data_IF_386171499840
#
_entry.id   IF_386171499840
#
_cell.length_a   1.000
_cell.length_b   1.000
_cell.length_c   1.000
_cell.angle_alpha   90.00
_cell.angle_beta   90.00
_cell.angle_gamma   90.00
#
_symmetry.space_group_name_H-M   'P 1'
#
loop_
_entity.id
_entity.type
_entity.pdbx_description
1 polymer ?
#
# COMPACT_ATOMS: atom_id res chain seq x y z
N UNK A 1 19.20 -6.14 -17.00
CA UNK A 1 18.03 -5.83 -15.62
C UNK A 1 17.03 -5.62 -15.71
N UNK A 2 15.59 -6.62 -16.21
CA UNK A 2 14.42 -6.18 -15.92
C UNK A 2 13.94 -5.03 -15.18
N UNK A 3 13.18 -3.95 -15.46
CA UNK A 3 12.66 -2.73 -14.76
C UNK A 3 11.93 -3.89 -13.14
N UNK A 4 12.39 -2.86 -12.23
CA UNK A 4 11.12 -3.13 -11.00
C UNK A 4 9.70 -3.28 -11.49
N UNK A 5 9.39 -2.41 -12.46
CA UNK A 5 7.85 -2.16 -12.64
C UNK A 5 7.54 -3.85 -13.40
N UNK A 6 8.44 -4.44 -14.33
CA UNK A 6 8.05 -5.17 -14.89
C UNK A 6 8.02 -6.52 -13.88
N UNK A 7 9.41 -6.53 -13.12
CA UNK A 7 8.73 -7.64 -12.12
C UNK A 7 7.96 -8.16 -11.01
N UNK A 8 7.23 -6.54 -10.65
CA UNK A 8 5.87 -6.50 -9.98
C UNK A 8 5.05 -7.67 -10.93
N UNK A 9 5.04 -6.60 -12.03
CA UNK A 9 3.97 -7.33 -13.11
C UNK A 9 3.64 -8.73 -13.13
N UNK A 10 5.24 -9.70 -13.18
CA UNK A 10 5.27 -10.46 -13.44
C UNK A 10 5.45 -11.65 -12.47
N UNK A 11 5.70 -11.23 -11.58
CA UNK A 11 5.74 -11.76 -9.87
C UNK A 11 3.52 -11.76 -9.82
N UNK A 12 2.69 -10.66 -10.05
CA UNK A 12 1.36 -10.66 -10.21
C UNK A 12 0.74 -11.42 -10.69
N UNK A 13 1.42 -11.79 -12.01
CA UNK A 13 1.03 -12.53 -13.34
C UNK A 13 1.22 -14.39 -12.74
N UNK A 14 2.08 -14.31 -12.08
CA UNK A 14 2.93 -16.10 -11.55
C UNK A 14 1.50 -16.12 -10.47
N UNK A 15 1.31 -15.27 -9.82
CA UNK A 15 0.03 -15.40 -8.64
C UNK A 15 -1.34 -15.93 -8.66
N UNK A 16 -1.77 -14.85 -10.59
CA UNK A 16 -2.78 -15.01 -10.89
C UNK A 16 -2.98 -16.42 -11.30
N UNK A 17 -1.80 -16.97 -12.05
CA UNK A 17 -1.74 -18.27 -12.33
C UNK A 17 -2.13 -19.38 -11.34
N UNK A 18 -1.91 -19.04 -10.30
CA UNK A 18 -2.12 -19.74 -9.20
C UNK A 18 -3.38 -19.43 -8.62
N UNK A 19 -4.03 -18.95 -9.29
CA UNK A 19 -5.60 -18.15 -8.34
C UNK A 19 -4.99 -17.52 -7.14
N UNK A 20 -3.76 -16.28 -7.63
CA UNK A 20 -3.69 -15.29 -6.95
C UNK A 20 -3.02 -15.50 -5.57
N UNK A 21 -2.64 -16.82 -5.28
CA UNK A 21 -1.96 -16.63 -3.99
C UNK A 21 -0.55 -18.09 -4.43
N UNK A 22 0.27 -17.85 -3.84
CA UNK A 22 1.53 -19.38 -3.98
C UNK A 22 2.09 -19.18 -3.05
N UNK A 23 3.13 -20.09 -2.74
CA UNK A 23 4.32 -20.49 -1.90
C UNK A 23 5.46 -19.12 -2.24
N UNK A 24 5.63 -18.69 -1.11
CA UNK A 24 6.85 -18.07 -1.19
C UNK A 24 8.44 -18.39 -2.31
N UNK A 25 8.86 -19.62 -1.88
CA UNK A 25 9.80 -20.50 -2.66
C UNK A 25 9.33 -20.45 -4.02
N UNK A 26 7.98 -20.97 -3.94
CA UNK A 26 7.26 -21.21 -5.37
C UNK A 26 7.41 -20.05 -6.17
N UNK A 27 6.95 -18.83 -5.72
CA UNK A 27 7.05 -17.79 -6.78
C UNK A 27 8.68 -17.01 -6.76
N UNK A 28 9.43 -17.80 -5.92
CA UNK A 28 10.93 -17.15 -6.09
C UNK A 28 11.90 -17.67 -7.23
N UNK A 29 11.06 -19.44 -7.10
CA UNK A 29 11.72 -19.99 -8.29
C UNK A 29 10.82 -19.48 -9.93
N UNK A 30 9.71 -19.15 -9.70
CA UNK A 30 8.90 -18.73 -10.83
C UNK A 30 9.91 -17.59 -11.48
N UNK A 31 9.95 -16.95 -10.73
CA UNK A 31 10.69 -15.66 -11.35
C UNK A 31 11.98 -15.61 -11.39
N UNK A 32 12.81 -15.86 -10.23
CA UNK A 32 14.19 -16.54 -11.50
C UNK A 32 14.34 -17.13 -12.39
N UNK A 33 13.17 -18.10 -13.03
CA UNK A 33 13.22 -18.50 -14.33
C UNK A 33 12.50 -17.93 -15.71
N UNK A 34 11.56 -16.99 -15.26
CA UNK A 34 11.13 -16.43 -15.72
C UNK A 34 11.89 -14.78 -16.45
N UNK A 35 12.43 -14.03 -15.74
CA UNK A 35 13.28 -13.30 -15.47
C UNK A 35 14.41 -12.49 -15.10
N UNK A 36 14.87 -13.63 -14.44
CA UNK A 36 16.32 -14.05 -14.52
C UNK A 36 16.82 -13.13 -12.77
N UNK A 37 15.51 -12.97 -11.96
CA UNK A 37 15.83 -12.14 -10.62
C UNK A 37 16.52 -12.68 -9.80
N UNK A 38 17.21 -12.07 -9.16
CA UNK A 38 18.20 -12.60 -8.17
C UNK A 38 17.38 -12.76 -6.53
N UNK A 39 18.35 -13.07 -5.73
CA UNK A 39 17.34 -13.45 -4.75
C UNK A 39 17.18 -12.22 -3.71
N UNK A 40 18.33 -11.39 -3.89
CA UNK A 40 18.46 -9.89 -3.09
C UNK A 40 17.50 -9.18 -3.97
N UNK A 41 17.41 -9.33 -4.90
CA UNK A 41 16.06 -8.10 -5.79
C UNK A 41 14.38 -8.81 -5.53
N UNK A 42 14.84 -10.19 -5.50
CA UNK A 42 13.29 -10.98 -4.70
C UNK A 42 13.03 -10.62 -2.91
N UNK A 43 13.76 -10.67 -2.42
CA UNK A 43 13.61 -10.20 -0.79
C UNK A 43 13.01 -8.69 -0.76
N UNK A 44 14.11 -8.07 -1.72
CA UNK A 44 13.61 -6.59 -1.87
C UNK A 44 12.40 -6.36 -2.37
N UNK A 45 11.85 -6.36 -3.38
CA UNK A 45 10.41 -6.49 -4.16
C UNK A 45 9.13 -7.05 -3.53
N UNK A 46 9.44 -8.49 -2.90
CA UNK A 46 8.05 -8.50 -1.24
C UNK A 46 8.20 -7.89 -0.80
N UNK A 47 9.20 -7.49 0.03
CA UNK A 47 9.20 -6.27 1.30
C UNK A 47 8.94 -5.26 1.33
N UNK A 48 9.85 -4.74 0.20
CA UNK A 48 9.13 -2.86 -0.18
C UNK A 48 8.04 -3.14 -1.30
N UNK A 49 6.90 -3.35 -1.45
CA UNK A 49 5.94 -3.47 -1.80
C UNK A 49 5.02 -4.14 -1.30
N UNK A 50 4.34 -3.68 -0.46
CA UNK A 50 3.41 -4.45 0.56
C UNK A 50 1.95 -4.43 0.40
N UNK A 51 1.81 -3.35 -0.54
CA UNK A 51 0.73 -2.96 -1.36
C UNK A 51 0.17 -3.99 -2.92
N UNK A 52 1.32 -4.54 -3.16
CA UNK A 52 1.04 -5.77 -4.58
C UNK A 52 1.25 -6.94 -3.68
N UNK A 53 2.01 -7.09 -2.98
CA UNK A 53 2.49 -8.48 -2.21
C UNK A 53 2.15 -8.61 -0.65
N UNK A 54 0.95 -9.36 -0.52
CA UNK A 54 0.85 -9.81 1.17
C UNK A 54 1.72 -11.34 1.71
N UNK A 55 2.57 -11.19 2.39
CA UNK A 55 2.92 -12.34 2.95
C UNK A 55 2.16 -12.85 4.43
N UNK A 56 1.46 -14.31 4.22
CA UNK A 56 0.94 -14.86 5.40
C UNK A 56 1.42 -15.74 5.66
N UNK A 57 1.73 -16.01 6.49
CA UNK A 57 2.11 -17.38 7.31
C UNK A 57 1.28 -18.64 6.87
N UNK A 58 2.29 -19.63 6.77
CA UNK A 58 1.75 -21.11 6.03
C UNK A 58 2.75 -21.82 6.63
N UNK A 59 2.23 -22.33 7.47
CA UNK A 59 3.02 -23.69 8.54
C UNK A 59 4.41 -22.54 8.96
N UNK A 60 5.28 -23.56 8.34
CA UNK A 60 6.95 -22.63 8.88
C UNK A 60 7.54 -21.76 8.02
N UNK A 61 6.85 -21.88 6.75
CA UNK A 61 6.99 -20.76 5.45
C UNK A 61 5.83 -19.59 5.43
N UNK A 62 5.83 -19.19 4.32
CA UNK A 62 5.04 -17.72 3.77
C UNK A 62 4.80 -18.48 2.63
N UNK A 63 2.97 -18.16 2.33
CA UNK A 63 2.27 -17.77 1.04
C UNK A 63 2.53 -16.14 1.05
N UNK A 64 2.57 -15.92 -0.58
CA UNK A 64 2.22 -14.81 -0.85
C UNK A 64 0.53 -14.54 -1.92
N UNK A 65 -0.18 -13.37 -1.33
CA UNK A 65 -1.37 -13.18 -2.06
C UNK A 65 -1.49 -11.88 -2.53
N UNK A 66 -1.57 -11.67 -4.21
CA UNK A 66 -1.44 -10.24 -4.94
C UNK A 66 -2.56 -9.60 -4.27
N UNK A 67 -2.04 -8.44 -3.97
CA UNK A 67 -2.85 -6.66 -3.80
C UNK A 67 -2.53 -5.67 -4.70
N UNK A 68 -3.91 -5.28 -4.89
CA UNK A 68 -4.49 -4.34 -5.71
C UNK A 68 -5.30 -3.13 -4.84
N UNK A 69 -5.03 -2.09 -5.04
CA UNK A 69 -6.24 -1.08 -4.42
C UNK A 69 -7.33 -0.50 -5.35
N UNK A 70 -7.25 -1.25 -6.66
CA UNK A 70 -8.38 -1.25 -7.80
C UNK A 70 -9.97 -1.35 -7.02
N UNK A 71 -10.52 -0.62 -7.69
CA UNK A 71 -12.07 -1.38 -7.36
C UNK A 71 -12.60 -0.96 -8.56
N UNK A 72 -14.18 -1.78 -8.82
CA UNK A 72 -15.05 -1.21 -9.85
C UNK A 72 -15.80 0.17 -9.36
N UNK A 73 -15.78 1.06 -10.26
CA UNK A 73 -16.39 2.65 -9.44
C UNK A 73 -18.43 1.92 -10.02
N UNK A 74 -18.40 2.23 -8.67
CA UNK A 74 -19.76 1.93 -7.93
C UNK A 74 -21.40 2.48 -8.76
N UNK A 75 -20.82 3.68 -8.85
CA UNK A 75 -22.07 4.82 -9.84
C UNK A 75 -21.70 4.00 -10.88
N UNK A 76 -20.27 4.09 -11.69
CA UNK A 76 -20.59 3.45 -13.24
C UNK A 76 -21.09 1.93 -13.36
N UNK A 77 -20.83 1.49 -12.24
CA UNK A 77 -21.53 -0.19 -12.45
C UNK A 77 -23.10 -0.26 -12.37
N UNK A 78 -23.78 1.14 -11.70
CA UNK A 78 -25.07 1.25 -11.97
C UNK A 78 -25.90 2.42 -13.00
N UNK A 79 -24.53 2.34 -13.92
CA UNK A 79 -24.83 3.82 -15.08
C UNK A 79 -25.73 4.52 -14.82
N UNK A 80 -24.94 5.20 -13.61
CA UNK A 80 -24.88 6.90 -13.07
C UNK A 80 -23.80 7.38 -13.48
N UNK A 81 -24.23 9.00 -13.67
CA UNK A 81 -23.36 9.66 -14.31
C UNK A 81 -22.49 9.85 -13.11
N UNK A 82 -20.55 9.69 -13.50
CA UNK A 82 -19.50 9.33 -12.43
C UNK A 82 -18.60 10.95 -12.76
N UNK A 83 -18.39 11.24 -11.72
CA UNK A 83 -17.31 12.87 -11.86
C UNK A 83 -16.15 12.96 -12.50
N UNK A 84 -15.85 13.72 -12.85
CA UNK A 84 -14.48 13.74 -13.79
C UNK A 84 -13.27 13.37 -12.85
N UNK A 85 -13.04 13.50 -11.71
CA UNK A 85 -12.01 12.79 -10.96
C UNK A 85 -11.94 11.50 -10.38
N UNK A 86 -13.05 10.31 -11.02
CA UNK A 86 -13.44 8.85 -9.91
C UNK A 86 -11.71 7.94 -10.32
N UNK A 87 -11.40 7.56 -9.29
CA UNK A 87 -10.25 6.62 -9.01
C UNK A 87 -10.21 5.30 -9.06
N UNK A 88 -11.73 4.90 -9.80
CA UNK A 88 -12.02 3.48 -9.67
C UNK A 88 -12.40 3.26 -11.14
N UNK A 89 -12.37 1.97 -11.58
CA UNK A 89 -12.21 1.28 -13.23
C UNK A 89 -13.76 1.35 -13.58
N UNK A 90 -13.84 1.79 -14.71
CA UNK A 90 -15.24 2.17 -15.09
C UNK A 90 -15.26 0.40 -16.15
N UNK A 91 -15.91 -0.47 -15.59
CA UNK A 91 -16.01 -2.00 -16.56
C UNK A 91 -17.11 -2.56 -15.89
N UNK A 92 -17.59 -2.75 -17.05
CA UNK A 92 -19.08 -3.62 -17.08
C UNK A 92 -18.53 -5.41 -15.90
N UNK A 93 -19.23 -5.71 -14.67
CA UNK A 93 -19.34 -6.16 -13.52
C UNK A 93 -19.24 -7.61 -14.30
N UNK A 94 -20.43 -7.65 -14.93
CA UNK A 94 -20.22 -9.10 -15.76
C UNK A 94 -19.07 -9.12 -16.69
N UNK A 95 -19.18 -8.56 -17.17
CA UNK A 95 -17.80 -8.62 -18.15
C UNK A 95 -16.31 -9.35 -16.78
N UNK A 96 -16.36 -8.11 -16.37
CA UNK A 96 -15.32 -9.16 -15.00
C UNK A 96 -15.54 -10.62 -14.46
N UNK A 97 -16.81 -10.78 -14.68
CA UNK A 97 -17.25 -12.21 -14.54
C UNK A 97 -16.70 -13.11 -15.24
N UNK A 98 -16.63 -12.50 -16.45
CA UNK A 98 -16.17 -13.79 -18.00
C UNK A 98 -17.58 -14.14 -18.68
N UNK A 99 -18.85 -13.68 -17.93
CA UNK A 99 -20.07 -14.16 -18.76
C UNK A 99 -21.11 -13.26 -18.83
N UNK A 100 -20.87 -12.01 -19.46
CA UNK A 100 -21.38 -10.71 -19.69
C UNK A 100 -22.38 -11.17 -21.23
N UNK A 101 -23.85 -11.19 -20.80
CA UNK A 101 -24.56 -11.95 -22.25
C UNK A 101 -24.55 -10.48 -23.35
N UNK A 102 -24.10 -9.40 -22.91
CA UNK A 102 -24.19 -8.28 -23.75
C UNK A 102 -22.68 -8.37 -24.36
N UNK A 103 -21.81 -8.73 -24.49
CA UNK A 103 -20.47 -8.64 -24.76
C UNK A 103 -20.00 -9.42 -26.05
N UNK A 104 -21.15 -10.44 -26.62
CA UNK A 104 -21.16 -11.30 -27.96
C UNK A 104 -22.06 -11.56 -28.47
N UNK A 105 -23.06 -10.55 -27.94
CA UNK A 105 -24.21 -10.71 -28.44
C UNK A 105 -24.55 -9.36 -30.10
N UNK A 106 -26.19 -9.87 -30.06
CA UNK A 106 -26.39 -8.62 -31.26
C UNK A 106 -26.91 -7.32 -30.54
N UNK A 107 -26.75 -6.93 -29.39
CA UNK A 107 -27.36 -5.69 -28.18
C UNK A 107 -25.90 -5.47 -27.43
N UNK A 108 -25.18 -4.39 -27.51
CA UNK A 108 -24.03 -3.52 -26.99
C UNK A 108 -24.32 -3.80 -25.64
N UNK A 109 -23.26 -4.07 -24.62
CA UNK A 109 -23.16 -4.04 -23.39
C UNK A 109 -22.85 -2.06 -23.02
N UNK A 110 -23.74 -1.71 -22.39
CA UNK A 110 -24.27 -0.29 -22.03
C UNK A 110 -23.14 0.17 -21.25
N UNK A 111 -22.35 -0.88 -20.54
CA UNK A 111 -21.25 -0.77 -19.35
C UNK A 111 -20.05 -1.03 -20.52
N UNK A 112 -18.52 -0.20 -19.96
CA UNK A 112 -17.85 -0.96 -20.85
C UNK A 112 -17.03 -2.19 -20.53
N UNK A 113 -16.56 -2.76 -21.76
CA UNK A 113 -15.70 -4.37 -21.46
C UNK A 113 -14.38 -3.68 -21.90
N UNK A 114 -13.94 -2.37 -22.13
CA UNK A 114 -12.46 -1.77 -22.64
C UNK A 114 -11.66 -1.92 -21.25
N UNK A 115 -10.85 -2.80 -21.09
CA UNK A 115 -9.98 -2.72 -19.73
C UNK A 115 -9.33 -1.34 -20.27
N UNK A 116 -8.21 -1.31 -21.21
CA UNK A 116 -7.53 -0.05 -21.58
C UNK A 116 -7.91 0.88 -21.95
N UNK A 117 -9.65 1.34 -21.93
CA UNK A 117 -9.83 2.94 -21.92
C UNK A 117 -8.98 3.78 -21.31
N UNK A 118 -9.22 4.78 -22.10
CA UNK A 118 -9.03 6.78 -21.57
C UNK A 118 -9.11 6.89 -19.92
N UNK A 119 -9.96 6.31 -19.31
CA UNK A 119 -9.96 6.52 -17.94
C UNK A 119 -9.54 5.23 -17.11
N UNK A 120 -9.67 4.43 -17.43
CA UNK A 120 -9.31 3.34 -16.81
C UNK A 120 -7.01 3.19 -16.85
N UNK A 121 -6.98 3.49 -18.26
CA UNK A 121 -5.28 3.61 -18.59
C UNK A 121 -4.47 4.05 -17.69
N UNK A 122 -4.70 5.39 -16.84
CA UNK A 122 -3.95 6.01 -15.87
C UNK A 122 -3.67 5.01 -14.48
N UNK A 123 -5.16 4.66 -13.80
CA UNK A 123 -5.02 3.88 -12.44
C UNK A 123 -4.21 2.60 -12.73
N UNK A 124 -4.57 1.92 -14.05
CA UNK A 124 -4.08 0.33 -14.05
C UNK A 124 -2.30 0.70 -14.15
N UNK A 125 -1.67 1.73 -15.09
CA UNK A 125 -0.42 2.11 -14.88
C UNK A 125 0.30 2.31 -13.53
N UNK A 126 -0.54 3.23 -12.90
CA UNK A 126 -0.06 3.80 -11.38
C UNK A 126 -0.13 2.23 -10.72
N UNK A 127 -0.82 1.06 -11.05
CA UNK A 127 -0.72 0.16 -10.32
C UNK A 127 0.23 -1.00 -10.92
N UNK A 128 1.01 -0.87 -11.99
CA UNK A 128 1.60 -1.47 -13.05
C UNK A 128 0.91 -2.92 -13.54
N UNK A 129 -0.21 -2.51 -13.69
CA UNK A 129 -1.39 -4.04 -13.75
C UNK A 129 -1.85 -3.42 -15.34
N UNK A 130 -1.10 -2.66 -16.08
CA UNK A 130 -1.30 -1.78 -17.58
C UNK A 130 -1.38 -3.24 -18.16
N UNK A 131 -0.20 -4.03 -18.19
CA UNK A 131 0.33 -5.36 -19.24
C UNK A 131 -0.35 -6.19 -18.86
N UNK A 132 -1.24 -6.73 -17.88
CA UNK A 132 -1.65 -7.72 -16.99
C UNK A 132 -3.09 -8.05 -17.66
N UNK A 133 -2.69 -9.88 -17.99
CA UNK A 133 -3.37 -10.22 -18.70
C UNK A 133 -5.17 -9.99 -18.57
N UNK A 134 -6.67 -10.09 -18.87
CA UNK A 134 -7.48 -9.41 -18.03
C UNK A 134 -8.04 -10.16 -17.19
N UNK A 135 -8.03 -11.78 -18.00
CA UNK A 135 -8.71 -12.75 -16.83
C UNK A 135 -7.83 -12.77 -15.40
N UNK A 136 -6.18 -12.35 -15.54
CA UNK A 136 -5.53 -11.73 -14.30
C UNK A 136 -5.76 -10.70 -13.87
N UNK A 137 -6.08 -9.45 -14.30
CA UNK A 137 -7.03 -8.21 -13.33
C UNK A 137 -8.24 -8.58 -13.12
N UNK A 138 -8.96 -9.34 -13.82
CA UNK A 138 -10.71 -9.98 -13.14
C UNK A 138 -10.70 -10.97 -12.26
N UNK A 139 -9.45 -11.81 -11.86
CA UNK A 139 -9.17 -12.37 -10.60
C UNK A 139 -8.30 -11.28 -9.69
N UNK A 140 -7.71 -10.77 -9.77
CA UNK A 140 -7.08 -10.09 -8.76
C UNK A 140 -7.97 -8.84 -8.26
N UNK A 141 -8.95 -8.34 -9.19
CA UNK A 141 -10.32 -7.59 -8.56
C UNK A 141 -11.06 -8.58 -7.65
N UNK A 142 -11.15 -9.89 -7.87
CA UNK A 142 -12.49 -10.32 -7.23
C UNK A 142 -11.71 -10.69 -5.77
N UNK A 143 -10.76 -11.11 -5.54
CA UNK A 143 -9.86 -11.41 -4.73
C UNK A 143 -9.74 -9.67 -3.47
N UNK A 144 -9.24 -8.87 -4.07
CA UNK A 144 -9.21 -7.72 -3.57
C UNK A 144 -10.70 -6.80 -3.26
N UNK A 145 -11.77 -7.09 -3.74
CA UNK A 145 -13.18 -6.51 -3.59
C UNK A 145 -13.99 -7.52 -3.20
N UNK A 146 -14.31 -7.19 -1.62
CA UNK A 146 -15.27 -8.46 -1.23
C UNK A 146 -17.14 -8.45 -1.96
N UNK A 147 -17.76 -6.85 -2.20
CA UNK A 147 -18.72 -6.77 -3.03
C UNK A 147 -18.79 -7.23 -4.32
N UNK A 148 -17.65 -7.70 -4.90
CA UNK A 148 -17.92 -8.41 -6.23
C UNK A 148 -17.87 -10.26 -5.93
N UNK A 149 -17.91 -10.38 -4.89
CA UNK A 149 -17.75 -12.37 -4.49
C UNK A 149 -19.26 -12.21 -3.97
N UNK A 150 -19.91 -13.40 -4.63
CA UNK A 150 -21.46 -14.07 -3.97
C UNK A 150 -21.21 -14.11 -2.42
N UNK A 151 -22.56 -14.13 -1.61
CA UNK A 151 -22.61 -14.16 -0.35
C UNK A 151 -22.03 -15.51 0.44
N UNK A 152 -21.97 -15.89 1.07
CA UNK A 152 -21.50 -17.05 2.11
C UNK A 152 -22.59 -17.33 3.46
N UNK A 153 -23.16 -18.33 2.93
CA UNK A 153 -24.28 -18.74 4.02
C UNK A 153 -23.89 -18.76 5.75
N UNK A 154 -24.11 -17.51 6.37
CA UNK A 154 -23.70 -17.93 7.35
C UNK A 154 -23.88 -19.13 8.64
N UNK A 155 -25.38 -19.10 8.13
CA UNK A 155 -26.50 -20.51 9.02
C UNK A 155 -25.83 -21.83 8.73
N UNK A 156 -25.32 -21.85 7.30
CA UNK A 156 -25.05 -23.47 7.21
C UNK A 156 -23.57 -23.53 7.49
N UNK A 157 -22.64 -22.57 8.21
CA UNK A 157 -21.60 -23.22 9.32
C UNK A 157 -21.38 -22.97 10.58
N UNK A 158 -23.41 -23.42 11.13
CA UNK A 158 -23.71 -23.40 12.44
C UNK A 158 -24.67 -24.63 12.25
N UNK A 159 -24.45 -25.72 13.05
CA UNK A 159 -25.09 -27.04 13.19
C UNK A 159 -25.15 -28.01 12.81
N UNK A 160 -25.62 -29.21 12.70
CA UNK A 160 -25.55 -30.86 12.13
C UNK A 160 -25.46 -30.18 10.43
N UNK A 161 -24.39 -31.02 9.94
CA UNK A 161 -24.55 -31.37 8.53
C UNK A 161 -26.07 -32.19 7.99
N UNK A 162 -26.25 -32.15 6.89
CA UNK A 162 -25.91 -32.12 5.78
C UNK A 162 -25.89 -30.22 5.46
N UNK A 163 -26.76 -29.20 6.11
CA UNK A 163 -27.31 -28.32 5.73
C UNK A 163 -27.07 -26.71 6.84
N UNK A 164 -26.24 -27.51 8.03
CA UNK A 164 -26.00 -26.96 9.12
C UNK A 164 -27.67 -26.23 9.45
N UNK A 165 -27.49 -25.06 10.16
CA UNK A 165 -28.89 -24.29 10.45
C UNK A 165 -29.83 -23.50 9.60
N UNK A 166 -28.93 -23.64 7.85
CA UNK A 166 -29.57 -22.68 7.31
C UNK A 166 -30.98 -23.14 7.29
N UNK A 167 -32.22 -22.94 7.19
CA UNK A 167 -33.82 -22.96 6.79
C UNK A 167 -33.75 -23.12 5.57
N UNK A 168 -33.01 -22.47 4.24
CA UNK A 168 -33.21 -22.32 2.83
C UNK A 168 -32.68 -24.10 2.53
N UNK A 169 -31.70 -24.31 3.17
CA UNK A 169 -31.20 -25.79 2.82
C UNK A 169 -30.58 -25.21 1.37
N UNK A 170 -30.75 -26.38 0.37
CA UNK A 170 -30.68 -26.22 -1.10
C UNK A 170 -31.22 -25.36 -1.94
N UNK A 171 -32.37 -24.94 -1.40
CA UNK A 171 -32.39 -23.53 -2.10
C UNK A 171 -32.12 -22.10 -1.56
N UNK A 172 -31.00 -22.19 -0.75
CA UNK A 172 -30.74 -21.32 0.18
C UNK A 172 -29.71 -19.75 -0.88
N UNK A 173 -29.79 -18.88 -1.72
CA UNK A 173 -29.47 -18.48 -2.70
C UNK A 173 -27.94 -17.78 -2.40
N UNK A 174 -27.51 -18.25 -1.16
CA UNK A 174 -26.14 -17.97 -0.49
C UNK A 174 -25.43 -19.20 -0.49
N UNK A 175 -23.81 -19.28 -0.70
CA UNK A 175 -22.95 -20.45 -1.26
C UNK A 175 -22.72 -20.97 0.36
N UNK A 176 -22.95 -22.36 0.40
CA UNK A 176 -22.84 -23.12 1.42
C UNK A 176 -21.39 -23.99 1.73
N UNK A 177 -20.24 -22.90 1.95
CA UNK A 177 -19.20 -23.33 2.00
C UNK A 177 -18.67 -23.05 3.64
N UNK A 178 -17.79 -24.27 3.52
CA UNK A 178 -16.81 -24.41 4.93
C UNK A 178 -16.30 -23.39 5.40
N UNK A 179 -16.64 -22.26 6.35
CA UNK A 179 -15.98 -21.66 6.79
C UNK A 179 -14.23 -21.67 7.27
N UNK A 180 -14.82 -22.42 8.24
CA UNK A 180 -12.75 -23.22 8.44
C UNK A 180 -12.01 -23.22 7.32
N UNK A 181 -12.60 -23.76 6.13
CA UNK A 181 -11.87 -24.21 5.17
C UNK A 181 -11.26 -22.56 4.20
N UNK A 182 -12.26 -22.04 3.87
CA UNK A 182 -12.09 -20.81 3.87
C UNK A 182 -11.14 -20.09 4.38
N UNK A 183 -11.15 -19.91 5.65
CA UNK A 183 -9.89 -19.41 6.71
C UNK A 183 -8.59 -20.06 6.44
N UNK A 184 -8.40 -21.60 5.88
CA UNK A 184 -7.14 -22.34 5.96
C UNK A 184 -6.75 -23.06 7.50
N UNK A 185 -7.83 -23.07 7.94
CA UNK A 185 -7.83 -23.61 9.30
C UNK A 185 -8.73 -25.49 9.85
N UNK A 186 -9.23 -25.67 8.39
CA UNK A 186 -10.31 -27.07 8.31
C UNK A 186 -9.62 -27.60 8.66
N UNK A 187 -9.52 -28.74 10.00
CA UNK A 187 -8.56 -29.82 10.38
C UNK A 187 -9.13 -31.15 9.50
N UNK A 188 -10.71 -31.07 9.06
CA UNK A 188 -10.81 -32.31 8.62
C UNK A 188 -10.53 -32.34 7.19
N UNK A 189 -10.23 -32.07 6.57
CA UNK A 189 -9.53 -31.79 5.26
C UNK A 189 -10.78 -32.62 4.21
N UNK A 190 -10.67 -33.13 3.70
CA UNK A 190 -11.45 -33.94 2.53
C UNK A 190 -12.54 -34.80 3.35
N UNK A 191 -12.59 -35.12 4.91
CA UNK A 191 -13.58 -35.90 5.89
C UNK A 191 -14.31 -35.02 6.35
N UNK A 192 -14.45 -33.27 5.57
CA UNK A 192 -14.89 -32.16 6.25
C UNK A 192 -16.56 -32.87 5.65
N UNK A 193 -17.62 -32.46 7.25
CA UNK A 193 -19.08 -33.12 7.00
C UNK A 193 -19.46 -31.37 6.00
N UNK A 194 -18.92 -30.43 5.46
CA UNK A 194 -18.80 -29.32 4.82
C UNK A 194 -18.16 -29.21 3.66
N UNK A 195 -19.09 -28.60 2.63
CA UNK A 195 -18.27 -28.03 1.30
C UNK A 195 -17.04 -27.62 1.27
N UNK A 196 -16.31 -27.54 0.59
CA UNK A 196 -15.10 -27.14 0.08
C UNK A 196 -14.57 -27.00 -1.17
N UNK A 197 -15.94 -27.14 -1.93
CA UNK A 197 -15.94 -26.46 -3.00
C UNK A 197 -17.51 -26.58 -3.27
N UNK A 198 -18.02 -25.44 -4.47
CA UNK A 198 -19.37 -24.89 -5.03
C UNK A 198 -19.83 -26.04 -5.34
N UNK A 199 -21.23 -26.67 -5.13
CA UNK A 199 -21.71 -27.72 -5.34
C UNK A 199 -22.48 -27.00 -6.84
N UNK A 200 -23.36 -28.26 -7.55
CA UNK A 200 -23.46 -28.64 -8.80
C UNK A 200 -24.72 -27.23 -8.88
N UNK A 201 -25.64 -27.38 -8.36
CA UNK A 201 -26.73 -26.65 -7.92
C UNK A 201 -26.29 -25.13 -8.28
N UNK A 202 -25.64 -24.69 -6.87
CA UNK A 202 -24.98 -23.30 -6.93
C UNK A 202 -24.24 -22.84 -8.43
N UNK A 203 -23.64 -24.01 -8.58
CA UNK A 203 -23.00 -23.56 -9.79
C UNK A 203 -23.94 -23.06 -11.03
N UNK A 204 -24.64 -23.61 -11.05
CA UNK A 204 -25.52 -23.82 -12.47
C UNK A 204 -26.54 -22.16 -12.17
N UNK A 205 -26.75 -21.98 -10.63
CA UNK A 205 -27.30 -20.26 -10.24
C UNK A 205 -26.67 -19.52 -10.78
N UNK A 206 -24.96 -19.43 -10.05
CA UNK A 206 -23.39 -18.12 -10.85
C UNK A 206 -23.29 -18.27 -12.13
N UNK A 207 -23.99 -19.41 -12.82
CA UNK A 207 -23.43 -19.26 -14.11
C UNK A 207 -24.68 -18.07 -14.72
N UNK A 208 -25.88 -18.32 -14.22
CA UNK A 208 -27.00 -17.83 -14.75
C UNK A 208 -26.91 -16.20 -14.18
N UNK A 209 -26.30 -15.91 -12.93
CA UNK A 209 -25.91 -14.82 -12.36
C UNK A 209 -24.49 -14.17 -12.84
N UNK A 210 -23.94 -14.77 -14.37
CA UNK A 210 -23.18 -14.30 -15.02
C UNK A 210 -21.70 -14.45 -14.72
N UNK A 211 -21.67 -15.47 -13.50
CA UNK A 211 -20.06 -16.28 -13.51
C UNK A 211 -19.49 -17.32 -14.39
N UNK A 212 -18.28 -17.00 -14.80
CA UNK A 212 -17.89 -17.98 -15.47
C UNK A 212 -17.59 -19.25 -14.56
N UNK A 213 -17.52 -20.54 -15.17
CA UNK A 213 -17.32 -21.73 -14.78
C UNK A 213 -16.18 -22.13 -13.90
N UNK A 214 -14.99 -21.70 -15.03
CA UNK A 214 -13.43 -20.98 -14.46
C UNK A 214 -13.95 -20.44 -13.15
N UNK A 215 -13.82 -19.28 -12.73
CA UNK A 215 -13.96 -18.32 -12.03
C UNK A 215 -15.02 -18.94 -10.58
N UNK A 216 -15.92 -19.90 -10.61
CA UNK A 216 -16.67 -20.47 -9.84
C UNK A 216 -16.09 -21.95 -9.50
N UNK A 217 -15.10 -22.35 -10.12
CA UNK A 217 -14.62 -23.38 -9.14
C UNK A 217 -12.96 -22.67 -8.71
N UNK A 218 -12.57 -21.63 -9.16
CA UNK A 218 -11.39 -21.31 -8.22
C UNK A 218 -12.09 -20.16 -7.06
N UNK A 219 -13.72 -19.51 -6.58
CA UNK A 219 -13.93 -19.16 -5.83
C UNK A 219 -13.52 -19.58 -4.66
N UNK A 220 -13.30 -20.51 -4.24
CA UNK A 220 -12.99 -21.24 -3.34
C UNK A 220 -11.65 -20.54 -2.38
N UNK A 221 -10.59 -20.04 -3.47
CA UNK A 221 -9.20 -20.00 -3.00
C UNK A 221 -9.37 -18.55 -3.40
N UNK A 222 -10.29 -18.28 -4.25
CA UNK A 222 -10.11 -16.58 -4.06
C UNK A 222 -10.86 -15.87 -2.41
N UNK A 223 -11.86 -16.49 -2.22
CA UNK A 223 -12.51 -16.04 -0.66
C UNK A 223 -11.35 -16.40 0.51
N UNK A 224 -10.30 -17.51 0.45
CA UNK A 224 -9.15 -17.25 1.32
C UNK A 224 -8.35 -16.32 1.24
N UNK A 225 -7.91 -15.88 -0.01
CA UNK A 225 -6.81 -14.78 -0.13
C UNK A 225 -7.58 -13.12 0.24
N UNK A 226 -9.27 -13.04 -0.57
CA UNK A 226 -10.16 -12.01 0.01
C UNK A 226 -10.16 -12.04 1.84
N UNK A 227 -10.20 -13.01 2.77
CA UNK A 227 -9.97 -13.25 3.71
C UNK A 227 -8.93 -12.54 4.47
N UNK A 228 -7.56 -13.22 4.17
CA UNK A 228 -5.99 -12.88 4.34
C UNK A 228 -5.59 -11.34 4.00
N UNK A 229 -6.57 -10.83 2.99
CA UNK A 229 -6.29 -9.38 3.07
C UNK A 229 -7.41 -8.48 3.71
N UNK A 230 -8.48 -8.97 3.66
CA UNK A 230 -9.50 -8.63 4.82
C UNK A 230 -9.13 -8.42 6.15
N UNK A 231 -8.01 -9.40 6.54
CA UNK A 231 -7.37 -9.88 7.94
C UNK A 231 -6.02 -8.48 7.89
N UNK A 232 -5.50 -8.37 6.96
CA UNK A 232 -4.41 -7.67 6.66
C UNK A 232 -4.97 -6.01 6.96
N UNK A 233 -5.80 -5.92 6.44
CA UNK A 233 -7.11 -4.50 6.43
C UNK A 233 -6.94 -4.26 7.45
N UNK A 234 -7.99 -5.17 8.01
CA UNK A 234 -8.35 -4.93 9.82
C UNK A 234 -7.17 -4.84 11.19
N UNK A 235 -5.94 -5.73 10.70
CA UNK A 235 -5.19 -5.80 12.01
C UNK A 235 -3.97 -4.38 11.53
N UNK A 236 -4.68 -3.52 10.44
CA UNK A 236 -3.69 -2.14 10.07
C UNK A 236 -4.67 -1.21 11.07
N UNK A 237 -3.77 -0.36 11.62
CA UNK A 237 -4.51 0.64 12.61
C UNK A 237 -5.66 1.16 11.93
N UNK A 238 -5.67 1.04 10.50
CA UNK A 238 -6.99 2.02 9.74
C UNK A 238 -8.03 1.51 9.75
N UNK A 239 -8.04 0.38 10.38
CA UNK A 239 -9.64 -0.36 10.35
C UNK A 239 -10.41 -0.64 11.67
N UNK A 240 -11.56 -0.07 11.68
CA UNK A 240 -13.26 -0.36 12.54
C UNK A 240 -13.98 -0.43 11.21
N UNK A 241 -14.64 -1.20 11.42
CA UNK A 241 -15.96 -1.39 10.59
C UNK A 241 -17.47 -0.22 10.66
N UNK A 242 -17.89 0.23 10.04
CA UNK A 242 -19.08 0.89 10.64
C UNK A 242 -20.35 0.06 10.65
N UNK A 243 -20.65 0.24 11.96
CA UNK A 243 -22.29 0.43 12.92
C UNK A 243 -23.02 -1.61 12.66
N UNK A 244 -23.43 -1.78 13.81
CA UNK A 244 -24.70 -1.99 14.28
C UNK A 244 -24.23 -2.35 15.97
N UNK A 245 -25.58 -1.87 16.89
CA UNK A 245 -25.53 -1.19 17.85
C UNK A 245 -25.43 -2.39 19.28
N UNK A 246 -25.16 -1.43 20.13
CA UNK A 246 -25.39 -1.20 21.81
C UNK A 246 -25.19 -2.59 22.82
N UNK A 247 -24.33 -3.24 23.29
CA UNK A 247 -24.94 -3.61 24.77
C UNK A 247 -23.55 -3.74 25.70
N UNK A 248 -24.26 -3.34 26.78
CA UNK A 248 -23.20 -2.50 28.13
C UNK A 248 -21.84 -4.67 27.90
N UNK A 249 -21.27 -4.48 28.72
CA UNK A 249 -20.43 -5.35 29.66
C UNK A 249 -18.69 -4.62 30.11
N UNK A 250 -18.05 -4.13 31.07
CA UNK A 250 -16.87 -3.84 31.15
C UNK A 250 -15.98 -4.80 31.84
N UNK A 251 -14.39 -4.64 32.15
CA UNK A 251 -13.70 -5.13 32.66
C UNK A 251 -12.39 -6.15 32.34
N UNK A 252 -11.28 -5.03 31.78
CA UNK A 252 -9.63 -5.21 32.15
C UNK A 252 -8.84 -5.74 31.88
N UNK A 253 -7.69 -5.56 31.21
CA UNK A 253 -6.51 -5.13 31.17
C UNK A 253 -5.61 -6.65 30.73
N UNK A 254 -4.28 -6.07 30.12
CA UNK A 254 -3.79 -6.12 28.79
C UNK A 254 -2.22 -6.98 28.73
N UNK A 255 -2.02 -7.04 27.32
CA UNK A 255 -0.37 -6.27 27.48
C UNK A 255 -0.18 -5.88 26.30
N UNK A 256 1.02 -5.03 26.55
CA UNK A 256 2.57 -4.64 26.33
C UNK A 256 2.29 -3.84 24.69
N UNK A 257 2.56 -2.41 24.88
CA UNK A 257 2.65 -1.68 24.04
C UNK A 257 3.88 -2.01 23.04
N UNK A 258 3.94 -1.66 21.56
CA UNK A 258 5.10 -1.83 20.63
C UNK A 258 4.41 0.00 20.28
N UNK A 259 5.03 0.75 20.84
CA UNK A 259 5.60 2.19 20.20
C UNK A 259 5.75 2.52 18.75
N UNK A 260 5.19 2.78 17.70
CA UNK A 260 6.07 2.81 16.57
C UNK A 260 5.32 3.95 15.77
N UNK A 261 6.12 4.69 15.65
CA UNK A 261 6.77 5.88 14.74
C UNK A 261 5.20 6.45 13.33
N UNK A 262 4.40 6.49 13.52
CA UNK A 262 2.76 6.68 12.65
C UNK A 262 2.11 7.53 13.26
N UNK A 263 2.14 8.20 14.27
CA UNK A 263 1.49 9.55 15.07
C UNK A 263 2.39 10.47 14.83
N UNK A 264 3.73 10.69 14.09
CA UNK A 264 5.12 11.43 14.21
C UNK A 264 5.12 11.59 12.91
N UNK A 265 4.33 11.20 11.64
CA UNK A 265 4.81 11.99 10.58
C UNK A 265 3.61 13.06 10.28
N UNK A 266 3.98 13.62 8.87
CA UNK A 266 2.96 15.03 8.03
C UNK A 266 2.31 14.12 7.57
N UNK A 267 1.34 14.67 7.80
CA UNK A 267 0.06 13.74 6.27
C UNK A 267 0.53 14.72 5.45
N UNK A 268 0.78 13.95 4.49
CA UNK A 268 0.91 13.90 2.74
C UNK A 268 0.23 14.67 1.77
N UNK A 269 -1.14 13.97 2.07
CA UNK A 269 -2.28 14.61 1.87
C UNK A 269 -2.96 15.93 2.15
N UNK A 270 -2.85 15.73 3.36
CA UNK A 270 -3.22 17.45 4.12
C UNK A 270 -2.57 18.56 3.10
N UNK A 271 -1.32 18.54 2.72
CA UNK A 271 -0.29 19.68 2.12
C UNK A 271 -0.65 19.61 0.71
N UNK A 272 -1.23 18.66 0.07
CA UNK A 272 -1.67 18.37 -1.23
C UNK A 272 -3.08 18.58 -0.91
N UNK A 273 -4.26 19.53 0.03
CA UNK A 273 -5.51 19.77 0.05
C UNK A 273 -6.53 18.11 -0.11
N UNK A 274 -6.12 16.77 -0.30
CA UNK A 274 -7.10 15.78 -0.89
C UNK A 274 -7.15 15.41 0.78
N UNK A 275 -6.38 15.37 1.85
CA UNK A 275 -6.96 14.47 3.11
C UNK A 275 -8.44 14.52 3.22
N UNK A 276 -8.78 13.79 3.10
CA UNK A 276 -10.65 13.34 3.87
C UNK A 276 -10.36 13.45 5.25
N UNK A 277 -9.66 12.89 6.30
CA UNK A 277 -9.77 13.13 7.53
C UNK A 277 -9.78 14.39 8.32
N UNK A 278 -9.86 15.06 7.97
CA UNK A 278 -9.43 16.57 8.53
C UNK A 278 -9.37 16.25 9.92
N UNK A 279 -9.61 16.89 10.46
CA UNK A 279 -9.54 16.92 12.35
C UNK A 279 -9.11 15.20 13.04
N UNK A 280 -9.54 13.92 12.32
CA UNK A 280 -9.68 12.99 13.14
C UNK A 280 -8.41 12.09 12.27
N UNK A 281 -7.32 12.74 11.25
CA UNK A 281 -6.05 12.44 10.86
C UNK A 281 -5.07 11.81 11.59
N UNK A 282 -4.96 10.55 12.05
CA UNK A 282 -3.51 10.14 12.61
C UNK A 282 -2.09 10.68 12.42
N UNK A 283 -1.98 11.30 11.45
CA UNK A 283 -0.79 12.29 10.74
C UNK A 283 -0.90 14.13 11.11
N UNK A 284 0.15 14.46 11.46
CA UNK A 284 -0.07 15.83 11.99
C UNK A 284 -0.54 16.64 10.45
N UNK A 285 -0.92 17.01 10.68
CA UNK A 285 -1.88 18.15 9.36
C UNK A 285 -1.07 19.70 9.65
N UNK A 286 -0.05 19.61 8.76
CA UNK A 286 0.57 20.69 9.03
C UNK A 286 0.88 20.91 7.69
N UNK A 287 1.24 22.58 7.07
CA UNK A 287 1.31 22.92 5.93
C UNK A 287 2.36 22.99 5.31
N UNK A 288 3.82 22.51 5.84
CA UNK A 288 5.32 22.36 5.05
C UNK A 288 5.59 21.29 5.59
N UNK A 289 6.42 20.39 4.55
CA UNK A 289 6.80 19.01 4.49
C UNK A 289 7.56 18.66 6.13
N UNK A 290 8.18 19.94 6.72
CA UNK A 290 8.74 19.62 8.28
C UNK A 290 8.12 20.34 8.93
N UNK A 291 8.45 19.90 10.19
CA UNK A 291 7.89 21.16 11.26
C UNK A 291 8.44 20.47 12.80
N UNK A 292 9.36 21.57 13.31
CA UNK A 292 10.26 21.76 14.25
C UNK A 292 9.29 21.93 15.68
N UNK A 293 9.38 21.44 16.75
CA UNK A 293 8.79 21.83 17.91
C UNK A 293 9.97 21.39 19.06
N UNK A 294 9.58 21.86 20.21
CA UNK A 294 10.66 22.04 21.19
C UNK A 294 9.31 21.37 22.55
N UNK A 295 9.93 20.45 23.26
CA UNK A 295 9.43 19.85 24.62
C UNK A 295 9.87 20.59 25.93
N UNK A 296 8.79 21.63 26.65
CA UNK A 296 8.70 22.30 27.59
C UNK A 296 8.89 21.52 29.23
N UNK A 297 8.61 20.15 28.83
CA UNK A 297 8.34 19.09 30.14
C UNK A 297 6.88 18.77 30.46
N UNK A 298 5.86 19.50 29.06
CA UNK A 298 4.04 19.50 29.77
C UNK A 298 4.21 19.21 28.30
N UNK A 299 4.29 19.20 27.29
CA UNK A 299 3.35 19.29 25.48
C UNK A 299 4.81 19.53 25.08
N UNK A 300 4.76 19.58 23.31
CA UNK A 300 5.32 19.96 22.22
C UNK A 300 4.66 21.26 21.48
N UNK A 301 5.91 21.98 21.63
CA UNK A 301 5.31 23.48 21.11
C UNK A 301 6.12 23.79 19.34
N UNK A 302 5.28 24.46 18.75
CA UNK A 302 5.94 24.74 17.49
C UNK A 302 7.28 26.18 17.89
N UNK A 303 8.38 25.92 17.10
CA UNK A 303 9.55 26.82 17.31
C UNK A 303 9.15 27.96 15.99
N UNK A 304 9.40 29.16 16.22
CA UNK A 304 8.72 30.28 15.51
C UNK A 304 9.92 30.57 13.81
N UNK A 305 11.14 30.16 13.65
CA UNK A 305 12.06 30.06 13.04
C UNK A 305 12.12 28.65 12.31
N UNK A 306 11.24 27.75 12.41
CA UNK A 306 11.41 26.67 11.71
C UNK A 306 12.11 26.70 10.61
N UNK A 307 11.85 27.68 9.23
CA UNK A 307 12.59 27.55 8.09
C UNK A 307 13.89 27.60 8.23
N UNK A 308 14.39 28.73 9.20
CA UNK A 308 15.68 29.04 8.92
C UNK A 308 15.96 27.38 10.12
N UNK A 309 15.66 26.95 10.86
CA UNK A 309 16.14 25.99 11.35
C UNK A 309 16.33 24.51 10.43
N UNK A 310 15.69 24.27 9.47
CA UNK A 310 15.35 23.33 8.74
C UNK A 310 16.62 23.46 7.35
N UNK A 311 16.79 25.14 7.40
CA UNK A 311 17.93 25.32 6.29
C UNK A 311 19.61 24.80 6.71
N UNK A 312 19.46 25.23 8.18
CA UNK A 312 20.81 24.87 8.97
C UNK A 312 20.66 23.72 9.44
N UNK A 313 19.75 22.87 9.45
CA UNK A 313 20.06 21.65 10.39
C UNK A 313 20.15 20.46 8.54
N UNK A 314 19.48 20.96 7.40
CA UNK A 314 19.55 20.39 5.91
C UNK A 314 21.08 20.52 5.96
N UNK A 315 21.89 21.80 6.11
CA UNK A 315 23.40 21.73 5.97
C UNK A 315 24.93 21.07 6.97
N UNK A 316 25.53 20.06 6.16
CA UNK A 316 26.39 19.12 6.77
C UNK A 316 27.35 19.67 8.25
N UNK A 317 28.10 20.94 7.35
CA UNK A 317 28.94 21.75 8.08
C UNK A 317 28.26 22.74 9.17
N UNK A 318 26.77 22.74 9.58
CA UNK A 318 26.54 23.16 10.61
C UNK A 318 25.67 22.11 11.68
N UNK A 319 25.94 22.14 13.18
CA UNK A 319 25.83 21.32 14.08
C UNK A 319 24.84 22.59 14.75
N UNK A 320 24.14 23.36 15.04
CA UNK A 320 23.49 23.94 15.49
C UNK A 320 22.66 25.24 14.64
N UNK A 321 21.54 25.35 15.24
CA UNK A 321 20.66 26.70 14.31
C UNK A 321 21.33 28.16 14.38
N UNK A 322 20.90 29.26 13.79
CA UNK A 322 21.67 30.45 13.28
C UNK A 322 20.71 30.92 14.36
N UNK A 323 21.29 31.94 15.84
CA UNK A 323 20.38 33.10 16.65
C UNK A 323 19.35 31.97 17.31
N UNK A 324 19.19 33.48 18.72
CA UNK A 324 18.29 33.26 20.05
C UNK A 324 17.36 31.65 20.21
N UNK A 325 16.71 31.05 19.39
CA UNK A 325 16.71 29.65 19.64
C UNK A 325 17.83 28.65 19.25
N UNK A 326 18.65 28.34 19.86
CA UNK A 326 20.18 27.70 19.17
C UNK A 326 19.37 26.03 19.30
N UNK A 327 19.45 25.59 18.57
CA UNK A 327 18.68 24.23 18.55
C UNK A 327 20.50 24.03 18.26
N UNK A 328 20.67 22.12 19.05
CA UNK A 328 21.78 21.45 18.74
C UNK A 328 21.43 20.14 18.23
N UNK A 329 21.61 20.29 16.80
CA UNK A 329 21.10 18.97 15.91
C UNK A 329 21.80 18.05 15.77
N UNK A 330 23.00 17.65 16.90
CA UNK A 330 23.61 16.04 17.41
C UNK A 330 22.99 15.96 18.30
N UNK A 331 22.87 16.68 19.67
CA UNK A 331 21.99 15.90 20.72
C UNK A 331 20.43 16.28 20.38
N UNK A 332 19.92 17.12 19.61
CA UNK A 332 18.22 17.10 19.66
C UNK A 332 17.47 17.89 20.57
N UNK A 333 17.93 19.15 21.12
CA UNK A 333 18.60 19.98 22.15
C UNK A 333 18.22 21.17 22.45
N UNK A 334 17.28 22.18 22.46
CA UNK A 334 17.65 23.78 22.57
C UNK A 334 17.61 24.39 23.85
N UNK A 335 18.97 24.38 24.41
CA UNK A 335 19.39 24.72 26.17
C UNK A 335 19.48 23.07 26.62
N UNK A 336 18.47 22.71 27.16
CA UNK A 336 18.16 21.58 28.05
C UNK A 336 16.61 20.87 27.63
N UNK A 337 16.10 21.37 27.21
CA UNK A 337 14.68 21.21 26.50
C UNK A 337 14.69 20.41 24.83
N UNK A 338 14.88 18.97 25.55
CA UNK A 338 14.50 18.17 23.99
C UNK A 338 13.63 18.83 22.69
N UNK A 339 14.01 18.61 21.53
CA UNK A 339 13.84 19.07 20.66
C UNK A 339 13.14 18.09 19.20
N UNK A 340 11.96 18.46 18.51
CA UNK A 340 11.79 16.90 17.20
C UNK A 340 11.59 17.66 15.96
N UNK A 341 12.12 16.94 14.98
CA UNK A 341 11.71 17.13 13.85
C UNK A 341 11.09 16.20 12.88
N UNK A 342 9.55 16.46 12.57
CA UNK A 342 8.18 16.02 11.45
C UNK A 342 8.50 15.67 10.48
N UNK A 343 8.83 14.98 9.40
CA UNK A 343 8.69 14.77 8.43
C UNK A 343 7.40 14.51 7.51
N UNK A 344 6.94 14.91 5.76
CA UNK A 344 6.15 13.45 5.85
C UNK A 344 7.05 12.26 5.66
N UNK A 345 6.05 11.47 4.65
CA UNK A 345 6.73 10.22 4.69
C UNK A 345 7.37 10.03 3.72
N UNK A 346 8.79 9.49 4.38
CA UNK A 346 10.19 9.08 3.20
C UNK A 346 9.56 8.77 2.12
N UNK A 347 10.72 9.13 0.66
CA UNK A 347 10.83 8.83 -0.23
C UNK A 347 10.81 7.03 -0.47
N UNK A 348 11.53 6.69 0.25
CA UNK A 348 11.88 5.18 0.17
C UNK A 348 10.81 4.73 0.47
N UNK A 349 9.68 5.33 1.41
CA UNK A 349 8.24 4.36 1.73
C UNK A 349 7.30 4.54 0.17
N UNK A 350 7.60 5.60 -0.90
CA UNK A 350 6.64 6.05 -1.79
C UNK A 350 7.22 5.97 -2.96
N UNK A 351 6.04 5.79 -3.87
CA UNK A 351 7.35 5.98 -5.31
C UNK A 351 7.40 7.24 -5.68
N UNK A 352 8.34 7.80 -6.70
CA UNK A 352 9.66 8.77 -7.09
C UNK A 352 8.54 9.84 -7.43
N UNK A 353 7.16 9.28 -7.83
CA UNK A 353 6.12 10.59 -8.79
C UNK A 353 5.24 11.29 -7.42
N UNK A 354 5.21 10.54 -5.97
CA UNK A 354 5.08 11.57 -5.29
C UNK A 354 5.74 13.00 -4.39
N UNK A 355 5.48 14.13 -5.25
CA UNK A 355 6.15 15.02 -5.11
C UNK A 355 5.62 15.45 -3.36
N UNK A 356 6.63 16.50 -2.77
CA UNK A 356 7.02 16.35 -1.22
C UNK A 356 6.98 15.46 -0.46
N UNK A 357 7.36 14.07 -0.73
CA UNK A 357 7.99 12.72 -0.06
C UNK A 357 9.22 13.64 0.84
N UNK A 358 10.16 12.54 1.70
CA UNK A 358 11.11 13.41 2.50
C UNK A 358 12.30 12.25 1.98
N UNK A 359 13.57 12.96 1.36
CA UNK A 359 14.43 12.31 0.57
C UNK A 359 15.31 12.23 1.79
N UNK A 360 16.15 11.00 2.44
CA UNK A 360 17.32 11.56 3.01
C UNK A 360 18.89 10.88 2.75
N UNK A 361 19.38 12.23 2.46
CA UNK A 361 20.76 11.53 2.02
C UNK A 361 21.84 11.81 3.13
N UNK A 362 22.78 10.97 2.96
CA UNK A 362 23.62 10.51 4.09
C UNK A 362 25.28 11.34 3.66
N UNK A 363 25.96 12.08 4.35
CA UNK A 363 27.67 13.10 4.30
C UNK A 363 28.43 11.90 5.02
N UNK A 364 29.62 12.19 4.71
CA UNK A 364 30.60 11.56 5.34
C UNK A 364 31.97 12.83 4.79
N UNK A 365 32.67 13.33 5.85
CA UNK A 365 33.59 14.00 6.35
C UNK A 365 34.47 13.76 5.50
N UNK A 366 35.38 14.23 4.53
CA UNK A 366 36.89 14.10 3.79
C UNK A 366 37.51 14.17 4.20
N UNK A 367 38.58 14.35 4.66
CA UNK A 367 40.34 14.15 4.98
C UNK A 367 40.66 15.73 4.80
N UNK A 368 40.07 16.13 3.82
CA UNK A 368 40.75 17.69 3.44
C UNK A 368 39.49 18.34 3.76
N UNK A 369 38.55 18.38 4.71
CA UNK A 369 37.68 19.28 5.29
C UNK A 369 36.35 19.50 4.55
N UNK A 370 35.94 18.68 4.00
CA UNK A 370 34.55 19.28 2.86
C UNK A 370 33.98 17.24 3.40
N UNK A 371 32.62 18.00 2.78
CA UNK A 371 31.25 16.41 2.56
C UNK A 371 31.21 16.04 1.72
N UNK A 372 31.33 14.94 1.48
CA UNK A 372 30.58 13.88 0.42
C UNK A 372 29.51 13.18 0.15
N UNK A 373 28.92 13.19 -0.33
CA UNK A 373 27.74 12.16 -0.35
C UNK A 373 27.97 10.61 -0.37
N UNK A 374 27.35 9.54 0.36
CA UNK A 374 27.87 8.43 0.74
C UNK A 374 27.29 7.97 -0.31
N UNK A 375 27.62 6.93 -1.11
CA UNK A 375 26.79 6.22 -2.00
C UNK A 375 26.45 6.46 -3.47
N UNK A 376 27.90 7.61 -3.87
CA UNK A 376 27.75 8.23 -5.33
C UNK A 376 28.98 7.40 -5.89
N UNK A 377 29.01 6.66 -7.36
CA UNK A 377 29.92 6.03 -7.67
C UNK A 377 31.12 7.23 -8.12
N UNK A 378 31.82 6.68 -8.13
CA UNK A 378 32.92 7.72 -9.03
C UNK A 378 33.27 8.05 -10.18
N UNK A 379 32.97 9.17 -10.76
CA UNK A 379 32.99 8.82 -12.22
C UNK A 379 35.01 9.53 -12.59
N UNK A 380 35.06 8.87 -13.67
CA UNK A 380 36.09 8.86 -13.66
C UNK A 380 36.99 10.07 -14.46
N UNK A 381 36.04 11.12 -14.36
CA UNK A 381 36.58 12.42 -14.76
C UNK A 381 37.62 13.54 -14.05
N UNK A 382 38.04 12.87 -12.48
CA UNK A 382 38.74 13.63 -11.88
C UNK A 382 40.03 12.62 -10.86
N UNK A 383 41.45 12.75 -11.28
CA UNK A 383 42.44 11.79 -11.15
C UNK A 383 42.81 11.80 -9.87
N UNK A 384 42.09 12.69 -8.91
CA UNK A 384 42.36 12.92 -7.27
C UNK A 384 41.33 12.40 -6.15
N UNK A 385 40.50 11.17 -6.42
CA UNK A 385 39.52 10.35 -5.82
C UNK A 385 40.47 9.24 -5.26
N UNK A 386 40.77 9.49 -4.20
CA UNK A 386 40.94 8.09 -3.26
C UNK A 386 39.77 7.35 -3.05
N UNK A 387 39.43 6.31 -3.84
CA UNK A 387 37.99 5.67 -2.82
C UNK A 387 38.75 4.93 -1.31
N UNK A 388 37.84 5.77 0.07
CA UNK A 388 37.89 5.33 0.79
C UNK A 388 37.91 4.02 1.18
N UNK A 389 38.68 2.84 1.22
CA UNK A 389 38.84 1.76 1.55
C UNK A 389 37.94 1.67 2.62
N UNK A 390 36.50 0.66 2.77
CA UNK A 390 36.20 0.17 3.22
C UNK A 390 36.25 -0.62 4.76
N UNK A 391 37.82 -0.89 4.79
CA UNK A 391 38.10 -1.74 5.62
C UNK A 391 39.09 -0.75 6.54
N UNK A 392 39.17 0.82 6.50
CA UNK A 392 39.86 1.64 6.77
C UNK A 392 39.15 3.05 8.14
N UNK A 393 37.53 3.03 7.52
CA UNK A 393 36.79 3.15 8.58
C UNK A 393 36.05 2.54 9.89
N UNK A 394 37.14 2.06 10.26
CA UNK A 394 37.13 1.75 12.03
C UNK A 394 35.71 2.29 12.45
N UNK A 395 34.75 1.91 13.17
CA UNK A 395 33.66 2.04 13.98
C UNK A 395 33.92 3.50 14.53
N UNK A 396 33.29 4.34 14.15
CA UNK A 396 32.84 5.32 14.80
C UNK A 396 31.61 5.86 15.26
N UNK A 397 31.40 5.62 16.13
CA UNK A 397 30.09 5.58 17.25
C UNK A 397 29.74 7.38 16.94
N UNK A 398 29.53 8.10 16.12
CA UNK A 398 29.25 9.12 16.23
C UNK A 398 28.86 9.67 14.59
N UNK A 399 27.98 9.27 13.74
CA UNK A 399 27.52 9.95 12.50
C UNK A 399 26.83 11.10 12.98
N UNK A 400 27.36 12.49 12.88
CA UNK A 400 25.85 13.36 12.56
C UNK A 400 25.65 13.60 11.64
N UNK A 401 24.15 13.04 11.75
CA UNK A 401 23.26 12.95 10.85
C UNK A 401 22.62 14.18 10.11
N UNK A 402 23.10 14.26 9.26
CA UNK A 402 22.66 15.61 8.04
C UNK A 402 22.25 15.58 7.22
N UNK A 403 20.92 15.86 7.19
CA UNK A 403 19.47 15.40 6.56
C UNK A 403 19.35 16.85 5.48
N UNK A 404 19.46 16.32 3.72
CA UNK A 404 19.33 17.66 2.95
C UNK A 404 18.49 17.39 1.70
N UNK A 405 17.44 18.06 1.30
CA UNK A 405 16.16 17.78 0.29
C UNK A 405 16.74 18.69 -0.97
N UNK A 406 15.69 18.32 -2.44
CA UNK A 406 16.37 18.77 -3.51
C UNK A 406 14.57 18.63 -4.15
N UNK A 407 13.92 19.79 -5.00
CA UNK A 407 12.85 19.79 -5.12
C UNK A 407 13.10 20.62 -7.00
N UNK A 408 13.13 19.75 -8.18
CA UNK A 408 13.06 20.20 -9.50
C UNK A 408 11.40 20.68 -9.63
N UNK A 409 11.55 22.34 -9.48
CA UNK A 409 9.84 22.83 -10.11
C UNK A 409 9.86 23.36 -11.60
N UNK A 410 8.94 22.59 -12.26
CA UNK A 410 9.01 23.20 -13.63
C UNK A 410 8.44 24.61 -13.21
N UNK A 411 9.00 26.01 -14.26
CA UNK A 411 8.73 26.66 -14.64
C UNK A 411 7.78 27.16 -15.42
N UNK A 412 6.68 27.55 -14.91
CA UNK A 412 5.18 27.72 -16.03
C UNK A 412 4.94 29.33 -14.96
N UNK A 413 5.06 30.16 -15.23
CA UNK A 413 4.38 31.40 -14.76
C UNK A 413 2.83 31.44 -15.62
N UNK A 414 1.69 31.46 -14.22
CA UNK A 414 0.21 32.00 -15.17
C UNK A 414 0.33 33.06 -13.65
N UNK A 415 -0.31 34.50 -13.99
CA UNK A 415 -0.78 35.40 -12.93
C UNK A 415 -1.92 34.78 -12.77
N UNK A 416 -2.88 34.49 -11.47
CA UNK A 416 -3.87 35.34 -11.24
C UNK A 416 -3.53 35.60 -9.81
N UNK A 417 -4.30 37.05 -9.71
CA UNK A 417 -4.08 37.75 -8.81
C UNK A 417 -5.15 37.85 -7.81
N UNK A 418 -4.86 37.67 -6.57
CA UNK A 418 -5.38 37.88 -5.06
C UNK A 418 -4.58 37.05 -3.94
N UNK A 419 -4.42 36.94 -2.92
CA UNK A 419 -3.71 36.49 -2.03
C UNK A 419 -1.84 36.47 -2.02
N UNK A 420 -1.25 37.67 -1.40
CA UNK A 420 0.14 37.85 -1.16
C UNK A 420 0.18 36.90 -0.53
N UNK A 421 1.18 36.18 -1.59
CA UNK A 421 2.31 34.85 -0.79
C UNK A 421 3.95 35.34 -1.78
N UNK A 422 4.45 36.58 -0.50
CA UNK A 422 5.92 36.28 -0.98
C UNK A 422 7.14 35.15 -1.41
N UNK A 423 7.74 35.34 -2.38
CA UNK A 423 8.19 34.28 -2.72
C UNK A 423 9.46 35.10 -2.62
N UNK A 424 10.94 34.22 -2.60
CA UNK A 424 11.71 34.18 -1.94
C UNK A 424 12.89 32.96 -2.64
N UNK A 425 13.44 33.28 -3.39
CA UNK A 425 14.25 33.03 -4.67
C UNK A 425 15.92 32.19 -4.68
N UNK A 426 15.91 31.39 -5.18
CA UNK A 426 17.86 31.13 -5.11
C UNK A 426 17.96 30.23 -3.56
N UNK A 427 19.28 29.50 -4.10
CA UNK A 427 20.12 28.96 -5.18
C UNK A 427 19.53 27.10 -4.80
#
# INVERSE_FOLDING_TARGET
MPSISSVILQATSCLCERRGCMQLQQLQQELQQRCRMTNEDFIYIIQNCPQRFLLVPDGESYSVVGRTSLRLCGAYSRGERCGGGCQQLHLCRFYVFGNCRFGKGRKLCKLSHDVSSKHNAGLLRECTLHELQEDHLFLLLLQNDPQLLPEVCVHYNKGSAPHGGCRFQDSCSKLHLCQHFLQGVCRFGPRCRRQHAVDQRSQSDLEQRGLSRQLIRDLPAIYRNAQHLNAAAAASPAASPAAAPAADGELKHPPLSHVTDQEEEICLHFIRNSCRFQDSCRQVHFHLPYKWEVYDGRCWSDLENMEQIERDYCNPAQTHSSDYQRVDFVTMTMESMPVRRLSTVSWVRRPPHYSLTTQWLWFCRAERGGWLEYGQPVTDSDPGRFSPDPSRCGCVQSSVLIRLWFSRWPSRRRYCSTHRFYWFYWF
#
